data_IF_116836262591
#
_entry.id   IF_116836262591
#
_cell.length_a   1.000
_cell.length_b   1.000
_cell.length_c   1.000
_cell.angle_alpha   90.00
_cell.angle_beta   90.00
_cell.angle_gamma   90.00
#
_symmetry.space_group_name_H-M   'P 1'
#
loop_
_entity.id
_entity.type
_entity.pdbx_description
1 polymer ?
#
# COMPACT_ATOMS: atom_id res chain seq x y z
N UNK A 1 -6.63 -21.61 -12.50
CA UNK A 1 -6.18 -20.58 -11.79
C UNK A 1 -6.18 -19.35 -12.34
N UNK A 2 -6.25 -18.18 -11.80
CA UNK A 2 -6.35 -17.35 -12.04
C UNK A 2 -4.61 -16.51 -12.04
N UNK A 3 -4.82 -15.98 -13.55
CA UNK A 3 -3.14 -15.52 -13.97
C UNK A 3 -3.94 -13.90 -13.32
N UNK A 4 -3.48 -13.55 -12.14
CA UNK A 4 -2.89 -11.91 -11.78
C UNK A 4 -1.86 -11.06 -12.74
N UNK A 5 -1.95 -10.24 -13.46
CA UNK A 5 -1.04 -9.43 -14.37
C UNK A 5 -0.41 -8.24 -13.02
N UNK A 6 0.87 -8.65 -12.86
CA UNK A 6 1.54 -7.75 -12.22
C UNK A 6 2.00 -6.22 -12.92
N UNK A 7 0.87 -5.25 -13.21
CA UNK A 7 1.38 -4.17 -13.51
C UNK A 7 2.03 -2.90 -12.81
N UNK A 8 3.10 -2.45 -13.87
CA UNK A 8 3.81 -1.41 -14.07
C UNK A 8 3.21 0.06 -14.77
N UNK A 9 3.72 1.16 -13.87
CA UNK A 9 3.44 2.45 -14.67
C UNK A 9 3.66 3.69 -14.05
N UNK A 10 3.47 5.08 -14.70
CA UNK A 10 3.25 6.00 -13.75
C UNK A 10 2.26 6.80 -13.96
N UNK A 11 1.90 7.28 -13.05
CA UNK A 11 0.49 8.45 -12.53
C UNK A 11 1.58 9.71 -12.90
N UNK A 12 0.97 10.13 -13.70
CA UNK A 12 1.82 11.92 -14.28
C UNK A 12 0.57 12.59 -14.20
N UNK A 13 0.45 14.02 -14.30
CA UNK A 13 -0.58 15.24 -14.79
C UNK A 13 0.00 15.78 -16.55
N UNK A 14 -1.33 15.74 -17.25
CA UNK A 14 -1.06 16.71 -18.59
C UNK A 14 -2.26 16.59 -18.69
N UNK A 15 -2.33 16.87 -20.47
CA UNK A 15 -3.22 16.81 -20.92
C UNK A 15 -4.28 16.29 -21.63
N UNK A 16 -4.92 15.88 -21.81
CA UNK A 16 -5.45 14.43 -21.97
C UNK A 16 -6.63 14.91 -23.24
N UNK A 17 -6.74 14.73 -24.67
CA UNK A 17 -7.91 14.40 -25.19
C UNK A 17 -8.17 12.74 -25.27
N UNK A 18 -9.44 13.16 -24.92
CA UNK A 18 -10.19 11.58 -25.04
C UNK A 18 -11.41 11.43 -26.05
N UNK A 19 -11.53 10.83 -26.40
CA UNK A 19 -12.96 9.91 -27.54
C UNK A 19 -13.14 8.79 -27.17
N UNK A 20 -13.79 8.29 -27.65
CA UNK A 20 -14.76 6.77 -27.42
C UNK A 20 -13.60 5.73 -27.82
N UNK A 21 -12.79 6.10 -28.32
CA UNK A 21 -11.54 4.86 -28.68
C UNK A 21 -10.27 5.38 -29.06
N UNK A 22 -10.13 7.11 -28.34
CA UNK A 22 -8.63 7.25 -28.40
C UNK A 22 -8.48 7.73 -27.41
N UNK A 23 -6.80 8.02 -26.27
CA UNK A 23 -6.33 8.56 -25.67
C UNK A 23 -5.20 9.41 -26.15
N UNK A 24 -5.36 10.75 -26.56
CA UNK A 24 -3.66 11.05 -26.86
C UNK A 24 -4.08 12.60 -26.16
N UNK A 25 -2.29 13.26 -25.88
CA UNK A 25 -1.91 14.24 -25.58
C UNK A 25 -0.83 14.24 -24.37
N UNK A 26 -0.29 15.31 -24.00
CA UNK A 26 1.03 15.33 -23.03
C UNK A 26 0.78 14.70 -21.96
N UNK A 27 -0.10 13.94 -21.29
CA UNK A 27 -0.11 13.34 -20.40
C UNK A 27 -0.41 11.76 -20.36
N UNK A 28 -0.62 11.57 -21.60
CA UNK A 28 -0.28 9.92 -21.86
C UNK A 28 0.59 9.74 -22.64
N UNK A 29 1.44 10.93 -23.51
CA UNK A 29 2.67 10.21 -23.74
C UNK A 29 4.15 10.54 -23.21
N UNK A 30 3.95 11.78 -21.76
CA UNK A 30 4.86 11.35 -20.55
C UNK A 30 4.65 10.19 -20.03
N UNK A 31 4.02 9.76 -19.48
CA UNK A 31 3.27 8.38 -18.57
C UNK A 31 4.12 6.97 -19.61
N UNK A 32 3.49 7.46 -21.00
CA UNK A 32 4.32 6.20 -21.45
C UNK A 32 5.79 6.21 -21.57
N UNK A 33 6.47 7.57 -21.90
CA UNK A 33 7.87 7.33 -21.35
C UNK A 33 8.42 7.09 -21.08
N UNK A 34 7.92 7.52 -19.57
CA UNK A 34 8.25 7.32 -18.51
C UNK A 34 8.01 6.14 -17.30
N UNK A 35 7.34 5.11 -18.44
CA UNK A 35 6.89 3.85 -17.51
C UNK A 35 8.40 3.09 -17.66
N UNK A 36 8.84 3.25 -19.15
CA UNK A 36 10.19 2.11 -18.99
C UNK A 36 11.03 2.76 -17.67
N UNK A 37 11.40 3.94 -17.36
CA UNK A 37 11.92 4.87 -15.94
C UNK A 37 11.49 4.46 -14.71
N UNK A 38 10.65 3.58 -14.50
CA UNK A 38 9.63 3.93 -12.80
C UNK A 38 10.71 3.11 -12.21
N UNK A 39 11.71 3.62 -10.78
CA UNK A 39 12.61 3.07 -10.44
C UNK A 39 12.23 3.38 -8.88
N UNK A 40 11.21 3.48 -8.14
CA UNK A 40 10.43 3.27 -7.28
C UNK A 40 10.64 1.89 -6.50
N UNK A 41 11.04 1.69 -5.38
CA UNK A 41 11.25 0.81 -4.53
C UNK A 41 12.20 0.03 -4.85
N UNK A 42 13.30 -0.14 -6.28
CA UNK A 42 13.94 -0.81 -6.79
C UNK A 42 14.94 -1.02 -5.80
N UNK A 43 15.57 -2.60 -5.25
CA UNK A 43 16.42 -2.92 -4.66
C UNK A 43 18.08 -2.23 -5.45
N UNK A 44 17.73 -2.42 -6.56
CA UNK A 44 19.14 -2.05 -7.14
C UNK A 44 18.51 -1.64 -8.59
N UNK A 45 19.37 -0.89 -9.36
CA UNK A 45 19.34 -0.35 -10.49
C UNK A 45 18.78 -1.12 -11.92
N UNK A 46 18.84 -1.98 -11.72
CA UNK A 46 19.07 -3.44 -12.58
C UNK A 46 17.65 -4.00 -12.63
N UNK A 47 16.86 -3.89 -11.40
CA UNK A 47 15.86 -4.43 -10.91
C UNK A 47 15.05 -3.93 -11.76
N UNK A 48 14.45 -5.02 -12.92
CA UNK A 48 12.94 -4.44 -13.46
C UNK A 48 12.06 -5.24 -12.88
N UNK A 49 10.83 -4.61 -12.78
CA UNK A 49 9.52 -4.70 -12.49
C UNK A 49 9.14 -5.71 -10.88
N UNK A 50 9.40 -4.53 -10.05
CA UNK A 50 8.86 -3.73 -8.90
C UNK A 50 7.18 -3.58 -9.42
N UNK A 51 6.35 -4.49 -9.10
CA UNK A 51 4.87 -3.98 -9.65
C UNK A 51 4.57 -2.87 -9.02
N UNK A 52 4.95 -1.78 -8.62
CA UNK A 52 4.31 -0.61 -7.82
C UNK A 52 4.33 0.62 -9.22
N UNK A 53 3.06 1.02 -9.35
CA UNK A 53 2.93 2.39 -10.13
C UNK A 53 3.05 3.85 -9.35
N UNK A 54 4.80 3.74 -9.82
CA UNK A 54 5.01 5.30 -9.68
C UNK A 54 4.24 6.58 -9.82
N UNK A 55 4.29 7.32 -8.64
CA UNK A 55 3.33 8.72 -8.74
C UNK A 55 4.43 9.72 -9.35
N UNK A 56 4.57 10.24 -10.65
CA UNK A 56 5.05 11.82 -10.79
C UNK A 56 5.57 12.55 -9.67
N UNK A 57 6.33 13.49 -9.40
CA UNK A 57 6.42 14.51 -8.51
C UNK A 57 5.68 15.77 -8.77
N UNK A 58 5.10 16.07 -10.25
CA UNK A 58 4.25 17.29 -10.37
C UNK A 58 3.14 16.60 -9.48
N UNK A 59 2.60 15.61 -9.72
CA UNK A 59 1.20 14.63 -8.85
C UNK A 59 1.29 15.28 -7.56
N UNK A 60 2.53 14.70 -6.72
CA UNK A 60 3.13 15.13 -5.72
C UNK A 60 2.73 15.99 -4.76
N UNK A 61 3.71 17.32 -5.40
CA UNK A 61 3.67 17.97 -5.62
C UNK A 61 2.21 18.93 -5.46
N UNK A 62 1.47 18.63 -6.55
CA UNK A 62 0.04 18.97 -6.58
C UNK A 62 -1.09 18.67 -5.42
N UNK A 63 -0.72 17.57 -4.97
CA UNK A 63 -1.71 16.93 -4.01
C UNK A 63 -1.10 17.53 -2.75
N UNK A 64 0.05 17.95 -2.29
CA UNK A 64 0.78 18.44 -1.37
C UNK A 64 0.88 20.19 -1.18
N UNK A 65 -0.40 20.80 -2.22
CA UNK A 65 -0.50 22.24 -2.17
C UNK A 65 -1.65 22.02 -2.16
N UNK A 66 -3.09 21.29 -2.52
CA UNK A 66 -4.34 21.13 -1.73
C UNK A 66 -4.72 21.63 -0.02
N UNK A 67 -5.10 22.62 -0.62
CA UNK A 67 -5.94 22.66 0.52
C UNK A 67 -7.11 21.49 1.78
N UNK A 68 -7.53 20.70 0.95
CA UNK A 68 -8.51 19.43 0.94
C UNK A 68 -8.21 18.16 1.83
N UNK A 69 -8.11 18.20 2.87
CA UNK A 69 -7.70 17.30 3.94
C UNK A 69 -7.91 16.08 3.42
N UNK A 70 -9.38 15.66 2.89
CA UNK A 70 -10.11 14.49 2.77
C UNK A 70 -8.76 13.93 1.70
N UNK A 71 -8.62 14.54 0.51
CA UNK A 71 -7.97 14.34 -0.68
C UNK A 71 -6.60 14.17 -0.22
N UNK A 72 -5.67 14.66 0.57
CA UNK A 72 -4.33 14.34 0.98
C UNK A 72 -4.12 13.11 2.03
N UNK A 73 -5.46 13.17 2.62
CA UNK A 73 -5.69 11.91 3.52
C UNK A 73 -5.81 10.64 3.09
N UNK A 74 -6.43 10.54 1.87
CA UNK A 74 -6.84 9.83 0.80
C UNK A 74 -5.67 9.16 0.08
N UNK A 75 -4.92 10.33 -0.54
CA UNK A 75 -3.84 9.63 -1.29
C UNK A 75 -2.58 9.49 -0.20
N UNK A 76 -2.64 10.02 0.54
CA UNK A 76 -1.52 9.04 1.73
C UNK A 76 -1.68 7.59 2.25
N UNK A 77 -3.11 7.23 2.21
CA UNK A 77 -3.44 6.27 2.62
C UNK A 77 -3.09 4.94 1.62
N UNK A 78 -2.83 5.55 -0.19
CA UNK A 78 -2.90 4.71 -0.74
C UNK A 78 -1.21 4.38 -1.45
N UNK A 79 -0.53 5.24 -0.96
CA UNK A 79 0.63 5.58 -1.65
C UNK A 79 2.02 5.70 -0.37
N UNK A 80 2.86 5.16 -0.99
CA UNK A 80 3.87 4.96 -0.01
C UNK A 80 5.41 6.05 -0.62
N UNK A 81 6.58 5.81 0.15
CA UNK A 81 7.62 6.79 -0.36
C UNK A 81 8.93 6.54 0.20
N UNK A 82 10.09 6.41 -0.58
CA UNK A 82 11.19 5.80 0.25
C UNK A 82 12.11 6.90 0.27
N UNK A 83 11.28 8.18 -0.10
CA UNK A 83 12.23 9.39 0.54
C UNK A 83 12.50 10.35 -1.21
N UNK A 84 12.87 9.17 -1.91
CA UNK A 84 13.01 10.13 -3.51
C UNK A 84 12.13 9.94 -4.40
N UNK A 85 10.77 8.86 -4.52
CA UNK A 85 9.90 8.43 -5.11
C UNK A 85 8.96 7.94 -4.20
N UNK A 86 7.62 8.33 -4.79
CA UNK A 86 6.49 8.01 -4.09
C UNK A 86 5.40 6.93 -5.08
N UNK A 87 4.81 5.74 -4.66
CA UNK A 87 4.62 4.94 -5.45
C UNK A 87 2.81 4.27 -4.93
N UNK A 88 2.14 4.09 -5.65
CA UNK A 88 0.80 3.32 -5.02
C UNK A 88 1.16 2.30 -4.15
N UNK A 89 0.69 1.87 -3.24
CA UNK A 89 1.48 0.57 -2.37
C UNK A 89 0.15 0.33 -1.45
N UNK A 90 0.04 -1.16 -1.13
CA UNK A 90 -0.91 -1.69 -0.22
C UNK A 90 -0.54 -1.58 1.00
N UNK A 91 0.37 -1.42 1.23
CA UNK A 91 1.21 -2.45 2.56
C UNK A 91 0.60 -1.48 3.44
N UNK A 92 0.51 0.27 3.12
CA UNK A 92 0.01 1.35 4.38
C UNK A 92 -1.43 0.93 4.81
N UNK A 93 -2.23 0.67 3.08
CA UNK A 93 -3.45 0.30 3.93
C UNK A 93 -4.23 -1.35 4.50
N UNK A 94 -3.38 -2.31 4.47
CA UNK A 94 -3.04 -3.26 4.93
C UNK A 94 -2.82 -3.43 6.37
N UNK A 95 -1.71 -2.50 6.53
CA UNK A 95 -1.23 -2.13 7.86
C UNK A 95 -2.46 -1.48 9.02
N UNK A 96 -3.64 -0.84 8.20
CA UNK A 96 -5.05 -0.22 8.37
C UNK A 96 -6.30 -1.16 8.88
N UNK A 97 -5.54 -2.02 7.98
CA UNK A 97 -6.74 -3.01 8.03
C UNK A 97 -6.71 -4.04 9.29
N UNK A 98 -7.91 -3.99 10.31
CA UNK A 98 -9.43 -3.79 10.11
C UNK A 98 -8.83 -2.30 10.70
N UNK A 99 -9.85 -1.55 10.34
CA UNK A 99 -10.31 -0.12 11.12
C UNK A 99 -11.32 0.24 11.82
N UNK A 100 -12.01 0.73 12.82
CA UNK A 100 -12.88 1.08 13.28
C UNK A 100 -13.04 2.39 13.93
N UNK A 101 -14.34 3.08 13.94
CA UNK A 101 -14.68 4.43 14.31
C UNK A 101 -14.61 3.92 16.10
N UNK A 102 -14.07 4.42 17.04
CA UNK A 102 -14.15 4.14 18.40
C UNK A 102 -15.54 4.80 19.18
N UNK A 103 -16.61 4.20 18.92
CA UNK A 103 -17.92 5.47 19.56
C UNK A 103 -18.29 3.92 20.85
N UNK A 104 -19.95 4.74 20.93
CA UNK A 104 -20.42 3.49 22.03
C UNK A 104 -20.24 2.26 21.88
N UNK A 105 -20.95 1.69 20.21
CA UNK A 105 -20.73 0.57 20.24
C UNK A 105 -19.23 -0.56 19.33
N UNK A 106 -18.56 0.13 20.05
CA UNK A 106 -16.88 -0.17 20.02
C UNK A 106 -16.72 -1.19 21.04
N UNK A 107 -16.49 -2.34 20.08
CA UNK A 107 -16.61 -4.16 21.08
C UNK A 107 -14.79 -4.25 20.81
N UNK A 108 -13.64 -4.11 22.07
CA UNK A 108 -12.29 -4.02 21.76
C UNK A 108 -11.87 -5.79 21.40
N UNK A 109 -13.00 -6.74 22.43
CA UNK A 109 -12.92 -7.79 21.63
C UNK A 109 -13.05 -8.45 20.56
N UNK A 110 -14.42 -8.22 19.92
CA UNK A 110 -14.48 -8.12 18.14
C UNK A 110 -13.52 -7.67 17.47
N UNK A 111 -12.88 -6.27 17.77
CA UNK A 111 -11.92 -5.70 16.96
C UNK A 111 -10.51 -6.68 17.34
N UNK A 112 -10.04 -7.17 18.35
CA UNK A 112 -9.03 -7.90 18.89
C UNK A 112 -9.00 -9.05 17.24
N UNK A 113 -10.07 -9.66 17.93
CA UNK A 113 -10.29 -10.64 16.46
C UNK A 113 -10.36 -10.82 15.59
N UNK A 114 -10.91 -9.75 14.67
CA UNK A 114 -10.80 -8.76 13.51
C UNK A 114 -8.99 -8.87 13.41
N UNK A 115 -8.43 -8.38 13.91
CA UNK A 115 -6.96 -7.82 13.91
C UNK A 115 -6.22 -8.99 13.92
N UNK A 116 -6.26 -10.18 14.80
CA UNK A 116 -5.80 -11.18 14.85
C UNK A 116 -6.08 -12.17 13.20
N UNK A 117 -7.52 -12.43 12.83
CA UNK A 117 -7.72 -12.91 11.47
C UNK A 117 -6.91 -12.26 10.07
N UNK A 118 -7.07 -10.83 10.50
CA UNK A 118 -6.15 -9.97 9.33
C UNK A 118 -4.71 -10.67 9.57
N UNK A 119 -3.97 -10.66 10.96
CA UNK A 119 -2.58 -10.93 11.30
C UNK A 119 -2.19 -12.56 10.69
N UNK A 120 -3.20 -13.71 10.76
CA UNK A 120 -3.13 -14.60 10.73
C UNK A 120 -3.03 -14.71 8.77
N UNK A 121 -3.97 -14.26 8.01
CA UNK A 121 -3.58 -14.01 6.76
C UNK A 121 -2.67 -13.77 6.27
N UNK A 122 -2.02 -12.93 6.92
CA UNK A 122 -0.52 -12.03 5.97
C UNK A 122 0.50 -13.23 6.78
N UNK A 123 0.37 -13.74 7.32
CA UNK A 123 1.51 -14.85 8.07
C UNK A 123 1.06 -16.28 7.04
N UNK A 124 -0.08 -16.60 6.66
CA UNK A 124 -0.26 -17.29 5.51
C UNK A 124 0.43 -17.10 4.38
N UNK A 125 0.23 -15.21 3.64
CA UNK A 125 0.67 -14.95 2.36
C UNK A 125 2.27 -15.06 2.77
N UNK A 126 3.14 -14.73 3.98
CA UNK A 126 4.18 -15.14 3.81
C UNK A 126 4.75 -16.40 3.84
N UNK A 127 3.98 -17.67 4.26
CA UNK A 127 4.12 -18.92 3.95
C UNK A 127 3.90 -19.51 2.24
N UNK A 128 3.32 -18.78 1.57
CA UNK A 128 3.08 -18.76 0.34
C UNK A 128 4.63 -18.36 -0.45
N UNK A 129 5.11 -17.17 0.04
CA UNK A 129 5.91 -16.57 -0.51
C UNK A 129 6.95 -17.19 -0.28
N UNK A 130 7.32 -18.00 0.78
CA UNK A 130 8.82 -18.79 1.15
C UNK A 130 8.34 -20.59 0.70
N UNK A 131 7.28 -20.72 0.38
CA UNK A 131 7.07 -22.21 -0.56
C UNK A 131 7.38 -21.73 -2.23
N UNK A 132 7.08 -20.02 -2.29
CA UNK A 132 7.56 -19.48 -4.03
C UNK A 132 8.88 -19.50 -4.39
N UNK A 133 9.62 -19.12 -3.46
CA UNK A 133 11.16 -18.40 -3.14
C UNK A 133 12.11 -20.01 -3.79
N UNK A 134 11.35 -21.03 -3.68
CA UNK A 134 12.18 -22.50 -3.45
C UNK A 134 12.71 -22.47 -4.97
N UNK A 135 11.83 -22.24 -5.36
CA UNK A 135 12.17 -22.66 -7.10
C UNK A 135 12.36 -21.20 -7.94
N UNK A 136 12.00 -19.85 -7.70
CA UNK A 136 12.35 -18.91 -7.89
C UNK A 136 14.08 -18.62 -8.64
N UNK A 137 13.63 -17.94 -9.90
CA UNK A 137 14.83 -17.18 -10.27
C UNK A 137 15.46 -16.18 -9.12
N UNK A 138 16.54 -15.47 -9.47
CA UNK A 138 16.92 -14.49 -8.86
C UNK A 138 15.77 -12.97 -8.78
N UNK A 139 15.86 -12.64 -9.84
CA UNK A 139 14.82 -11.54 -10.12
C UNK A 139 13.92 -11.51 -9.79
N UNK A 140 13.30 -13.34 -9.42
CA UNK A 140 12.08 -13.37 -8.99
C UNK A 140 12.07 -13.37 -7.02
N UNK A 141 13.04 -14.02 -7.04
CA UNK A 141 13.41 -13.86 -5.46
C UNK A 141 13.49 -12.80 -4.77
N UNK A 142 14.25 -11.85 -5.60
CA UNK A 142 14.65 -10.04 -5.34
C UNK A 142 12.82 -9.16 -5.06
N UNK A 143 12.11 -10.12 -5.93
CA UNK A 143 10.19 -9.53 -5.83
C UNK A 143 10.12 -10.00 -4.49
N UNK A 144 10.14 -11.03 -4.31
CA UNK A 144 9.21 -12.03 -3.36
C UNK A 144 10.04 -10.89 -2.21
N UNK A 145 10.97 -10.93 -2.03
CA UNK A 145 11.93 -10.72 -0.86
C UNK A 145 10.94 -8.91 0.10
N UNK A 146 10.85 -7.99 -1.56
CA UNK A 146 10.21 -6.81 -1.66
C UNK A 146 9.23 -7.04 -0.53
N UNK A 147 8.03 -7.88 -1.17
CA UNK A 147 6.40 -8.08 -0.94
C UNK A 147 6.51 -8.77 0.52
N UNK A 148 7.82 -9.63 0.93
CA UNK A 148 7.92 -10.42 2.58
C UNK A 148 8.26 -8.76 3.58
N UNK A 149 9.32 -7.91 2.76
CA UNK A 149 9.75 -6.55 3.76
C UNK A 149 8.33 -5.60 4.12
N UNK A 150 7.52 -5.55 3.46
CA UNK A 150 6.15 -4.88 2.77
C UNK A 150 5.24 -5.75 3.92
N UNK A 151 5.14 -7.13 3.54
CA UNK A 151 4.44 -7.66 4.70
C UNK A 151 4.89 -7.84 5.98
N UNK A 152 5.69 -8.47 6.23
CA UNK A 152 5.91 -8.08 7.97
C UNK A 152 6.33 -6.41 8.66
N UNK A 153 6.44 -5.68 7.92
CA UNK A 153 5.64 -4.20 8.02
C UNK A 153 4.31 -4.03 8.81
N UNK A 154 3.48 -4.50 8.08
CA UNK A 154 2.00 -4.94 8.08
C UNK A 154 2.32 -5.71 9.12
N UNK A 155 2.54 -7.10 9.80
CA UNK A 155 2.19 -7.58 10.67
C UNK A 155 2.45 -7.27 11.92
N UNK A 156 3.97 -6.16 11.95
CA UNK A 156 4.17 -5.71 13.12
C UNK A 156 3.13 -4.31 13.86
N UNK A 157 2.28 -3.86 12.36
CA UNK A 157 1.52 -2.38 12.41
C UNK A 157 0.39 -3.42 13.11
N UNK A 158 -0.06 -4.54 13.24
CA UNK A 158 -0.91 -5.59 13.34
C UNK A 158 -0.81 -5.91 14.80
N UNK A 159 0.67 -6.67 15.43
CA UNK A 159 1.01 -6.49 16.46
C UNK A 159 0.65 -5.35 17.78
N UNK A 160 1.02 -3.91 17.07
CA UNK A 160 0.91 -3.11 17.86
C UNK A 160 -0.50 -2.98 17.95
N UNK A 161 -1.49 -2.98 16.81
CA UNK A 161 -2.97 -2.43 17.24
C UNK A 161 -3.92 -4.13 17.99
N UNK A 162 -2.80 -4.80 18.11
CA UNK A 162 -3.65 -5.83 19.14
C UNK A 162 -2.91 -5.41 20.68
N UNK A 163 -1.77 -5.25 20.66
CA UNK A 163 -1.49 -4.83 22.52
C UNK A 163 -2.25 -3.28 22.70
N UNK A 164 -2.43 -2.56 21.84
CA UNK A 164 -3.21 -1.54 22.17
C UNK A 164 -4.89 -2.21 22.61
N UNK A 165 -5.45 -2.61 21.53
CA UNK A 165 -6.49 -3.03 22.27
C UNK A 165 -6.62 -4.75 23.76
N UNK A 166 -5.56 -4.82 24.00
CA UNK A 166 -5.34 -5.40 25.02
C UNK A 166 -5.42 -4.76 26.55
N UNK A 167 -4.80 -3.65 26.02
CA UNK A 167 -4.60 -2.67 27.30
C UNK A 167 -6.05 -1.95 27.25
N UNK A 168 -7.04 -1.95 26.36
CA UNK A 168 -8.48 -0.69 26.42
C UNK A 168 -9.08 -2.37 26.96
N UNK A 169 -8.68 -3.16 27.12
CA UNK A 169 -9.83 -5.02 27.13
C UNK A 169 -9.09 -4.89 29.13
N UNK A 170 -7.97 -4.57 29.07
CA UNK A 170 -7.57 -4.66 30.72
C UNK A 170 -7.97 -3.46 31.72
N UNK A 171 -7.88 -2.49 30.73
CA UNK A 171 -7.95 -1.11 31.64
C UNK A 171 -9.28 -0.56 31.94
N UNK A 172 -10.48 -1.42 30.64
CA UNK A 172 -11.86 -0.81 30.44
C UNK A 172 -11.50 0.43 29.76
N UNK A 173 -10.84 1.15 30.01
CA UNK A 173 -10.55 2.84 29.18
C UNK A 173 -10.89 2.66 27.82
N UNK A 174 -11.54 3.23 26.59
CA UNK A 174 -12.17 3.10 25.40
C UNK A 174 -11.90 4.69 25.48
N UNK A 175 -11.34 5.05 24.58
CA UNK A 175 -10.97 6.50 23.71
C UNK A 175 -11.87 6.99 22.94
N UNK A 176 -13.46 7.18 23.16
CA UNK A 176 -14.33 7.77 22.68
C UNK A 176 -14.02 8.97 21.57
N UNK A 177 -14.79 9.20 20.75
CA UNK A 177 -14.04 9.91 19.24
C UNK A 177 -12.77 9.63 18.32
N UNK A 178 -12.31 8.97 18.50
CA UNK A 178 -11.17 8.34 17.90
C UNK A 178 -11.64 7.08 16.59
N UNK A 179 -10.51 7.28 16.10
CA UNK A 179 -10.01 6.48 14.84
C UNK A 179 -9.39 5.19 15.00
N UNK A 180 -9.43 3.92 15.20
CA UNK A 180 -8.74 2.90 15.44
C UNK A 180 -7.95 2.75 14.17
N UNK A 181 -6.92 3.12 13.60
CA UNK A 181 -6.64 2.97 12.51
C UNK A 181 -5.06 2.16 12.43
#
# INVERSE_FOLDING_TARGET
MAKGHLCRGVITRGNILHSDSQFMGTGYADAYKNEQHVSVFRVDEKERGTPFIQVASPVVVYVSTLKDDCVRKMFARMTDSDGTYTAISPFRALGNAPSAIVGPDFDPHAMKASCQRSRKLRLDNLGMFEKSEADADDQTKAKIAHYKKGLLHVIARLDEKERKLDRMIETGQIPYGSTFL
#
